data_IF_806895062886
#
_entry.id   IF_806895062886
#
_cell.length_a   1.000
_cell.length_b   1.000
_cell.length_c   1.000
_cell.angle_alpha   90.00
_cell.angle_beta   90.00
_cell.angle_gamma   90.00
#
_symmetry.space_group_name_H-M   'P 1'
#
loop_
_entity.id
_entity.type
_entity.pdbx_description
1 polymer ?
#
# COMPACT_ATOMS: atom_id res chain seq x y z
N UNK A 1 30.76 -30.48 -56.36
CA UNK A 1 30.93 -29.44 -57.33
C UNK A 1 30.07 -28.47 -56.43
N UNK A 2 30.36 -27.57 -56.46
CA UNK A 2 32.08 -26.70 -55.90
C UNK A 2 31.59 -25.65 -54.47
N UNK A 3 32.42 -26.16 -53.33
CA UNK A 3 33.49 -25.30 -53.59
C UNK A 3 33.21 -23.69 -53.14
N UNK A 4 33.65 -23.12 -52.37
CA UNK A 4 34.69 -21.83 -51.65
C UNK A 4 33.78 -20.52 -51.64
N UNK A 5 33.72 -19.81 -50.61
CA UNK A 5 34.96 -19.44 -49.54
C UNK A 5 34.61 -18.41 -48.65
N UNK A 6 34.83 -18.61 -47.91
CA UNK A 6 35.15 -17.63 -46.48
C UNK A 6 34.93 -16.31 -46.79
N UNK A 7 35.07 -15.03 -45.50
CA UNK A 7 35.53 -14.25 -45.47
C UNK A 7 35.00 -13.60 -43.76
N UNK A 8 35.97 -13.41 -42.89
CA UNK A 8 35.79 -13.05 -41.43
C UNK A 8 36.25 -11.34 -41.56
N UNK A 9 36.26 -10.79 -41.11
CA UNK A 9 36.90 -9.39 -40.27
C UNK A 9 36.13 -8.69 -39.38
N UNK A 10 36.54 -8.69 -38.00
CA UNK A 10 37.49 -8.69 -37.31
C UNK A 10 37.67 -7.08 -36.90
N UNK A 11 37.25 -6.66 -36.37
CA UNK A 11 37.73 -5.03 -36.38
C UNK A 11 37.97 -4.78 -34.62
N UNK A 12 39.35 -4.63 -34.38
CA UNK A 12 39.64 -4.46 -32.83
C UNK A 12 40.07 -2.88 -33.00
N UNK A 13 39.70 -2.04 -32.16
CA UNK A 13 40.39 -0.78 -31.95
C UNK A 13 40.22 -0.92 -30.45
N UNK A 14 41.55 -0.57 -29.78
CA UNK A 14 42.09 -0.65 -28.44
C UNK A 14 43.24 0.60 -28.75
N UNK A 15 43.08 1.46 -27.19
CA UNK A 15 44.15 2.03 -26.48
C UNK A 15 44.13 3.18 -26.95
N UNK A 16 43.78 4.85 -26.55
CA UNK A 16 44.57 5.08 -25.46
C UNK A 16 44.00 6.46 -25.05
N UNK A 17 43.93 6.47 -23.32
CA UNK A 17 44.18 7.88 -22.40
C UNK A 17 44.88 8.62 -23.41
N UNK A 18 44.14 10.38 -22.70
CA UNK A 18 44.98 11.44 -22.85
C UNK A 18 44.53 12.10 -21.52
N UNK A 19 45.30 12.94 -20.84
CA UNK A 19 45.16 13.50 -20.03
C UNK A 19 45.25 14.89 -20.16
N UNK A 20 44.27 15.67 -19.77
CA UNK A 20 44.58 17.17 -19.76
C UNK A 20 43.82 17.75 -18.20
N UNK A 21 44.88 18.48 -17.83
CA UNK A 21 44.72 19.17 -16.75
C UNK A 21 43.49 20.65 -16.54
N UNK A 22 43.24 20.64 -15.52
CA UNK A 22 43.26 21.89 -14.95
C UNK A 22 42.46 23.27 -15.35
N UNK A 23 41.09 24.16 -14.75
CA UNK A 23 41.07 25.24 -13.63
C UNK A 23 39.82 25.39 -13.10
N UNK A 24 39.43 24.84 -12.27
CA UNK A 24 39.78 25.99 -11.37
C UNK A 24 37.74 26.90 -11.61
N UNK A 25 37.18 26.91 -10.77
CA UNK A 25 36.28 27.79 -9.70
C UNK A 25 35.66 27.22 -8.59
N UNK A 26 36.17 27.87 -7.74
CA UNK A 26 35.42 27.00 -6.34
C UNK A 26 34.34 27.75 -6.13
N UNK A 27 33.12 26.77 -5.28
CA UNK A 27 31.99 27.61 -4.78
C UNK A 27 32.19 26.65 -3.31
N UNK A 28 32.35 27.75 -2.49
CA UNK A 28 32.31 27.25 -1.24
C UNK A 28 31.50 26.30 0.03
N UNK A 29 32.29 25.26 0.47
CA UNK A 29 31.45 24.68 1.19
C UNK A 29 31.23 25.31 2.29
N UNK A 30 29.79 24.82 3.00
CA UNK A 30 29.56 25.29 4.11
C UNK A 30 29.81 24.86 5.34
N UNK A 31 30.90 25.11 5.86
CA UNK A 31 31.59 25.22 7.08
C UNK A 31 31.28 25.09 8.29
N UNK A 32 30.21 23.93 8.73
CA UNK A 32 29.86 23.79 10.06
C UNK A 32 30.79 24.14 11.45
N UNK A 33 30.52 25.62 11.94
CA UNK A 33 31.74 26.17 13.08
C UNK A 33 31.42 25.88 14.57
N UNK A 34 32.15 25.11 14.88
CA UNK A 34 31.66 24.39 16.19
C UNK A 34 31.50 26.08 16.97
N UNK A 35 30.70 25.98 18.12
CA UNK A 35 30.48 27.20 18.70
C UNK A 35 31.73 27.49 19.85
N UNK A 36 32.20 28.45 19.85
CA UNK A 36 33.95 28.50 20.82
C UNK A 36 32.91 28.91 22.16
N UNK A 37 33.43 28.43 22.99
CA UNK A 37 33.15 28.68 24.20
C UNK A 37 33.62 30.11 25.07
N UNK A 38 32.41 30.91 25.29
CA UNK A 38 32.37 32.24 25.32
C UNK A 38 31.60 32.23 26.91
N UNK A 39 32.58 32.94 27.68
CA UNK A 39 32.72 33.07 29.05
C UNK A 39 31.28 32.91 30.00
N UNK A 40 31.44 32.15 31.11
CA UNK A 40 30.29 32.03 32.07
C UNK A 40 29.82 32.80 33.30
N UNK A 41 30.41 34.18 32.80
CA UNK A 41 30.24 35.68 33.74
C UNK A 41 29.29 36.46 33.73
N UNK A 42 28.34 36.53 32.82
CA UNK A 42 27.44 37.79 32.64
C UNK A 42 26.20 37.21 33.05
N UNK A 43 25.43 37.81 33.71
CA UNK A 43 23.79 36.84 33.66
C UNK A 43 23.90 36.21 35.44
N UNK A 44 24.74 36.98 36.44
CA UNK A 44 24.23 37.49 38.09
C UNK A 44 23.32 38.19 38.30
N UNK A 45 22.11 38.08 38.16
CA UNK A 45 21.04 39.02 38.81
C UNK A 45 20.81 38.46 39.95
N UNK A 46 20.79 39.18 41.60
CA UNK A 46 20.73 38.47 42.65
C UNK A 46 18.96 38.38 43.02
N UNK A 47 18.88 37.27 42.67
CA UNK A 47 16.87 37.58 43.37
C UNK A 47 17.21 36.82 44.70
N UNK A 48 16.65 37.31 45.49
CA UNK A 48 16.54 37.04 46.90
C UNK A 48 15.02 36.65 47.04
N UNK A 49 14.80 35.01 46.63
CA UNK A 49 13.27 34.74 46.95
C UNK A 49 13.60 33.06 47.62
N UNK A 50 13.43 32.78 48.79
CA UNK A 50 13.30 31.89 49.30
C UNK A 50 12.71 30.93 48.88
N UNK A 51 13.71 29.45 49.01
CA UNK A 51 13.16 28.52 48.41
C UNK A 51 12.01 27.36 49.35
N UNK A 52 10.98 26.69 48.40
CA UNK A 52 10.38 25.75 49.03
C UNK A 52 10.55 25.05 49.64
N UNK A 53 10.06 24.71 50.83
CA UNK A 53 10.58 23.58 51.58
C UNK A 53 10.11 22.09 50.83
N UNK A 54 11.13 21.12 50.85
CA UNK A 54 11.19 19.84 50.84
C UNK A 54 10.16 19.02 51.66
N UNK A 55 8.98 18.68 51.13
CA UNK A 55 8.08 18.13 51.56
C UNK A 55 8.71 16.31 51.52
N UNK A 56 9.64 15.66 52.77
CA UNK A 56 9.09 14.30 52.50
C UNK A 56 7.96 13.98 52.68
N UNK A 57 7.11 13.24 52.04
CA UNK A 57 6.11 12.03 52.23
C UNK A 57 5.50 11.13 51.25
N UNK A 58 5.57 10.00 51.60
CA UNK A 58 4.87 8.73 50.78
C UNK A 58 4.19 8.81 49.75
N UNK A 59 5.17 7.92 48.81
CA UNK A 59 4.04 6.54 48.03
C UNK A 59 3.37 6.07 48.60
N UNK A 60 2.11 5.93 48.55
CA UNK A 60 1.74 4.34 47.28
C UNK A 60 0.76 5.06 46.07
N UNK A 61 0.72 4.57 44.92
CA UNK A 61 0.23 3.23 43.89
C UNK A 61 -0.53 4.73 42.58
N UNK A 62 0.29 4.41 41.70
CA UNK A 62 -1.10 5.04 40.10
C UNK A 62 -0.89 3.80 39.51
N UNK A 63 -1.81 2.76 39.03
CA UNK A 63 -2.30 2.03 38.11
C UNK A 63 -3.57 2.37 37.05
N UNK A 64 -3.34 4.02 37.11
CA UNK A 64 -4.55 4.92 36.58
C UNK A 64 -4.21 5.03 35.33
N UNK A 65 -2.87 4.78 34.61
CA UNK A 65 -2.71 5.17 33.54
C UNK A 65 -3.02 4.25 32.31
N UNK A 66 -3.05 2.94 32.46
CA UNK A 66 -3.09 1.57 31.93
C UNK A 66 -4.60 1.21 31.44
N UNK A 67 -5.31 1.86 32.82
CA UNK A 67 -6.51 1.43 32.77
C UNK A 67 -7.59 1.95 31.50
N UNK A 68 -7.27 3.60 31.55
CA UNK A 68 -8.45 4.39 30.54
C UNK A 68 -8.01 3.72 29.00
N UNK A 69 -6.78 3.82 28.92
CA UNK A 69 -6.27 3.01 27.23
C UNK A 69 -7.16 1.51 26.98
N UNK A 70 -7.69 1.16 28.16
CA UNK A 70 -8.46 -0.02 27.95
C UNK A 70 -9.66 -0.16 27.66
N UNK A 71 -10.22 0.65 28.13
CA UNK A 71 -12.01 1.57 27.96
C UNK A 71 -11.74 2.14 26.81
N UNK A 72 -10.76 2.95 26.53
CA UNK A 72 -11.20 3.43 25.20
C UNK A 72 -10.77 2.62 23.81
N UNK A 73 -10.44 1.41 23.82
CA UNK A 73 -9.38 0.48 22.73
C UNK A 73 -11.36 -0.56 23.13
N UNK A 74 -11.99 -0.71 24.42
CA UNK A 74 -13.19 -1.61 24.18
C UNK A 74 -14.30 -0.90 23.61
N UNK A 75 -14.40 0.55 24.04
CA UNK A 75 -15.78 1.61 23.46
C UNK A 75 -15.63 1.44 21.89
N UNK A 76 -14.43 1.48 21.14
CA UNK A 76 -14.42 1.38 19.36
C UNK A 76 -14.46 -0.09 19.35
N UNK A 77 -14.20 -0.97 20.11
CA UNK A 77 -14.25 -2.02 19.64
C UNK A 77 -16.14 -2.49 19.52
N UNK A 78 -16.99 -1.88 20.30
CA UNK A 78 -18.13 -2.23 20.99
C UNK A 78 -18.93 -1.35 19.62
N UNK A 79 -18.21 0.10 19.57
CA UNK A 79 -19.13 0.50 18.63
C UNK A 79 -18.85 -0.06 17.22
N UNK A 80 -17.79 -0.64 16.55
CA UNK A 80 -17.90 -1.28 15.73
C UNK A 80 -18.74 -2.36 15.17
N UNK A 81 -18.57 -3.11 16.78
CA UNK A 81 -19.54 -3.60 16.73
C UNK A 81 -21.08 -3.93 16.09
N UNK A 82 -21.92 -3.13 17.18
CA UNK A 82 -22.78 -2.21 16.78
C UNK A 82 -22.99 -1.82 15.23
N UNK A 83 -22.14 -1.10 14.51
CA UNK A 83 -21.99 -0.44 13.28
C UNK A 83 -22.09 -1.72 12.25
N UNK A 84 -21.62 -2.74 12.47
CA UNK A 84 -21.24 -4.13 11.90
C UNK A 84 -22.65 -4.89 11.71
N UNK A 85 -23.72 -4.96 12.98
CA UNK A 85 -24.68 -5.55 13.37
C UNK A 85 -25.47 -4.67 12.29
N UNK A 86 -25.70 -3.61 12.54
CA UNK A 86 -26.63 -2.50 11.56
C UNK A 86 -26.52 -2.41 10.41
N UNK A 87 -25.02 -2.93 10.16
CA UNK A 87 -24.88 -3.15 8.28
C UNK A 87 -25.51 -4.47 7.71
N UNK A 88 -25.21 -5.76 8.80
CA UNK A 88 -25.30 -6.57 8.06
C UNK A 88 -26.88 -7.05 8.35
N UNK A 89 -27.88 -6.05 9.23
CA UNK A 89 -29.32 -6.43 8.95
C UNK A 89 -29.47 -5.31 7.65
N UNK A 90 -29.06 -4.19 6.86
CA UNK A 90 -29.15 -3.74 6.01
C UNK A 90 -29.17 -4.10 4.69
N UNK A 91 -27.88 -5.44 4.72
CA UNK A 91 -27.27 -5.88 3.26
C UNK A 91 -27.73 -7.19 3.13
N UNK A 92 -29.60 -7.39 3.49
CA UNK A 92 -30.23 -8.70 3.39
C UNK A 92 -28.91 -10.15 3.42
N UNK A 93 -29.44 -11.47 3.89
CA UNK A 93 -28.95 -12.26 3.41
C UNK A 93 -28.07 -12.54 2.21
N UNK A 94 -27.10 -12.70 2.57
CA UNK A 94 -25.46 -12.89 1.50
C UNK A 94 -26.33 -13.60 0.40
N UNK A 95 -26.65 -13.08 -0.82
CA UNK A 95 -27.17 -13.68 -1.83
C UNK A 95 -25.69 -14.01 -2.71
N UNK A 96 -25.03 -15.32 -2.06
CA UNK A 96 -24.61 -16.29 -2.87
C UNK A 96 -25.12 -16.28 -4.47
N UNK A 97 -25.01 -15.42 -4.96
CA UNK A 97 -25.57 -15.04 -6.58
C UNK A 97 -25.20 -16.47 -7.06
N UNK A 98 -25.46 -17.42 -7.30
CA UNK A 98 -24.74 -18.88 -7.59
C UNK A 98 -24.49 -18.82 -9.04
N UNK A 99 -24.13 -17.05 -9.41
CA UNK A 99 -23.23 -17.03 -10.64
C UNK A 99 -21.89 -17.95 -10.45
N UNK A 100 -21.90 -19.06 -10.96
CA UNK A 100 -21.21 -20.28 -10.78
C UNK A 100 -19.52 -19.45 -11.39
N UNK A 101 -18.69 -19.15 -10.20
CA UNK A 101 -17.30 -18.47 -10.47
C UNK A 101 -16.72 -19.47 -11.50
N UNK A 102 -16.10 -19.27 -12.93
CA UNK A 102 -15.01 -20.37 -13.47
C UNK A 102 -13.46 -20.99 -12.50
N UNK A 103 -13.80 -22.08 -12.51
CA UNK A 103 -12.42 -22.61 -11.60
C UNK A 103 -11.37 -21.67 -11.19
N UNK A 104 -11.03 -21.18 -12.66
CA UNK A 104 -9.40 -20.38 -12.33
C UNK A 104 -9.78 -19.24 -11.70
N UNK A 105 -11.63 -18.26 -11.47
CA UNK A 105 -11.22 -16.94 -10.95
C UNK A 105 -11.48 -17.46 -9.48
N UNK A 106 -12.18 -18.61 -8.84
CA UNK A 106 -12.11 -19.17 -7.91
C UNK A 106 -10.10 -19.33 -7.09
N UNK A 107 -9.63 -19.64 -7.91
CA UNK A 107 -8.13 -19.86 -7.66
C UNK A 107 -7.35 -18.35 -7.42
N UNK A 108 -7.48 -17.42 -8.53
CA UNK A 108 -7.02 -16.30 -8.37
C UNK A 108 -7.43 -15.37 -7.22
N UNK A 109 -9.12 -15.52 -6.79
CA UNK A 109 -9.63 -15.05 -5.80
C UNK A 109 -8.80 -15.45 -3.99
N UNK A 110 -8.07 -16.91 -3.96
CA UNK A 110 -7.87 -17.65 -2.89
C UNK A 110 -6.42 -16.64 -2.70
N UNK A 111 -5.73 -16.40 -3.91
CA UNK A 111 -4.05 -16.08 -4.64
C UNK A 111 -4.66 -14.26 -3.82
N UNK A 112 -5.07 -13.90 -4.44
CA UNK A 112 -5.77 -12.36 -4.21
C UNK A 112 -6.21 -12.01 -2.87
N UNK A 113 -6.35 -12.86 -2.17
CA UNK A 113 -6.70 -12.77 -0.41
C UNK A 113 -5.56 -12.99 0.05
N UNK A 114 -4.74 -14.40 -0.12
CA UNK A 114 -3.87 -14.60 0.40
C UNK A 114 -2.84 -13.53 0.45
N UNK A 115 -2.24 -13.14 -1.03
CA UNK A 115 -1.40 -11.60 -0.99
C UNK A 115 -1.68 -10.42 0.27
N UNK A 116 -3.25 -9.92 0.11
CA UNK A 116 -3.62 -9.15 1.20
C UNK A 116 -3.56 -9.20 1.95
N UNK A 117 -4.00 -10.18 2.75
CA UNK A 117 -3.55 -10.89 4.40
C UNK A 117 -2.29 -11.23 4.76
N UNK A 118 -1.19 -11.31 3.68
CA UNK A 118 -0.16 -11.72 4.10
C UNK A 118 0.80 -9.90 4.31
N UNK A 119 0.66 -9.33 3.49
CA UNK A 119 0.87 -7.82 3.39
C UNK A 119 0.47 -7.01 4.15
N UNK A 120 -1.18 -7.06 4.64
CA UNK A 120 -2.12 -6.83 6.12
C UNK A 120 -1.12 -7.25 7.25
N UNK A 121 -0.44 -8.29 6.99
CA UNK A 121 0.41 -9.10 8.75
C UNK A 121 1.65 -8.12 8.67
N UNK A 122 2.16 -7.92 7.65
CA UNK A 122 3.64 -6.93 7.26
C UNK A 122 3.76 -5.47 7.88
N UNK A 123 2.65 -5.26 7.41
CA UNK A 123 1.89 -3.63 7.74
C UNK A 123 1.62 -3.55 9.50
N UNK A 124 0.73 -4.66 10.20
CA UNK A 124 0.74 -4.40 11.45
C UNK A 124 1.85 -4.97 12.44
N UNK A 125 2.93 -5.60 11.96
CA UNK A 125 4.26 -5.93 12.22
C UNK A 125 4.94 -4.53 12.77
N UNK A 126 4.58 -3.60 11.33
CA UNK A 126 5.49 -2.22 11.58
C UNK A 126 4.68 -1.83 12.36
N UNK A 127 3.33 -1.49 12.80
CA UNK A 127 2.64 -0.78 13.60
C UNK A 127 2.79 -0.65 14.54
N UNK A 128 3.23 -2.06 15.26
CA UNK A 128 3.19 -2.81 16.09
C UNK A 128 4.27 -2.05 16.84
N UNK A 129 5.39 -1.82 16.29
CA UNK A 129 6.55 -1.36 16.46
C UNK A 129 6.94 -0.03 16.55
N UNK A 130 6.11 0.57 15.31
CA UNK A 130 6.49 1.95 15.25
C UNK A 130 4.96 2.45 14.84
N UNK A 131 4.23 3.21 14.71
CA UNK A 131 3.19 3.74 14.15
C UNK A 131 3.39 4.80 13.39
N UNK A 132 4.69 6.06 13.36
CA UNK A 132 5.08 6.81 12.21
C UNK A 132 5.91 6.11 11.19
N UNK A 133 6.59 4.86 11.63
CA UNK A 133 7.53 4.42 10.31
C UNK A 133 5.98 3.71 9.25
N UNK A 134 5.04 3.03 10.10
CA UNK A 134 3.97 2.43 9.20
C UNK A 134 3.01 2.74 8.79
N UNK A 135 3.23 4.43 8.90
CA UNK A 135 2.35 5.25 8.20
C UNK A 135 3.30 6.20 7.01
N UNK A 136 4.44 5.97 7.30
CA UNK A 136 5.17 6.63 6.59
C UNK A 136 5.80 5.89 4.87
N UNK A 137 5.83 4.45 5.15
CA UNK A 137 5.45 3.27 4.74
C UNK A 137 4.49 2.76 4.58
N UNK A 138 3.37 2.74 3.86
CA UNK A 138 2.27 2.15 3.47
C UNK A 138 2.33 0.99 2.51
N UNK A 139 2.07 -0.37 2.53
CA UNK A 139 2.11 -1.32 1.95
C UNK A 139 0.70 -1.33 0.92
N UNK A 140 -0.49 -1.18 1.76
CA UNK A 140 -1.89 -0.74 1.16
C UNK A 140 -2.52 0.21 1.46
N UNK A 141 -3.21 0.37 0.40
CA UNK A 141 -4.43 1.60 0.69
C UNK A 141 -5.33 1.04 0.08
N UNK A 142 -6.78 2.07 0.80
CA UNK A 142 -8.10 0.91 0.32
C UNK A 142 -9.21 2.61 0.08
N UNK A 143 -9.97 2.23 -0.87
CA UNK A 143 -11.13 3.00 -1.34
C UNK A 143 -10.21 3.60 -2.85
N UNK A 144 -11.53 3.81 -3.79
CA UNK A 144 -11.61 4.77 -5.09
C UNK A 144 -10.64 5.58 -4.59
N UNK A 145 -10.91 6.65 -4.19
CA UNK A 145 -10.24 8.10 -4.23
C UNK A 145 -8.51 8.06 -4.21
N UNK A 146 -8.63 7.43 -2.46
CA UNK A 146 -6.99 7.27 -2.45
C UNK A 146 -5.81 6.51 -3.18
N UNK A 147 -6.83 5.40 -3.65
CA UNK A 147 -6.17 4.64 -4.97
C UNK A 147 -5.98 5.14 -6.01
N UNK A 148 -6.30 6.31 -6.63
CA UNK A 148 -6.63 7.33 -7.56
C UNK A 148 -5.39 8.08 -7.41
N UNK A 149 -5.32 8.62 -6.35
CA UNK A 149 -4.60 9.43 -5.53
C UNK A 149 -3.02 9.10 -5.68
N UNK A 150 -2.81 7.54 -5.58
CA UNK A 150 -1.78 6.48 -5.35
C UNK A 150 -0.99 6.57 -6.84
N UNK A 151 -2.11 6.33 -7.45
CA UNK A 151 -1.98 5.77 -9.03
C UNK A 151 -0.95 7.20 -9.51
N UNK A 152 -1.56 8.59 -9.51
CA UNK A 152 -1.07 9.57 -9.90
C UNK A 152 0.07 10.46 -9.25
N UNK A 153 0.54 8.91 -7.96
CA UNK A 153 2.10 9.43 -7.60
C UNK A 153 2.80 8.26 -8.00
N UNK A 154 2.73 7.34 -9.15
CA UNK A 154 3.32 6.41 -9.40
C UNK A 154 3.95 5.36 -8.23
N UNK A 155 3.27 5.31 -7.24
CA UNK A 155 4.27 4.23 -6.28
C UNK A 155 2.66 3.29 -5.93
N UNK A 156 2.37 2.95 -6.95
CA UNK A 156 1.72 1.77 -7.21
C UNK A 156 2.08 0.38 -8.12
N UNK A 157 2.20 -0.84 -7.60
CA UNK A 157 2.23 -2.22 -8.12
C UNK A 157 1.59 -2.62 -8.91
N UNK A 158 0.07 -2.43 -8.40
CA UNK A 158 -1.13 -3.55 -8.71
C UNK A 158 -2.59 -2.92 -8.00
N UNK A 159 -3.58 -2.79 -8.66
CA UNK A 159 -4.98 -2.23 -8.44
C UNK A 159 -5.63 -3.19 -8.31
N UNK A 160 -6.20 -3.46 -7.11
CA UNK A 160 -7.54 -5.05 -6.69
C UNK A 160 -8.72 -4.31 -6.74
N UNK A 161 -9.68 -4.70 -7.52
CA UNK A 161 -11.15 -4.16 -7.24
C UNK A 161 -11.80 -4.97 -7.45
N UNK A 162 -13.20 -5.44 -5.98
CA UNK A 162 -14.32 -6.21 -6.38
C UNK A 162 -15.11 -6.01 -7.60
N UNK A 163 -15.34 -7.94 -7.80
CA UNK A 163 -16.29 -8.33 -8.37
C UNK A 163 -17.55 -7.59 -8.95
N UNK A 164 -18.07 -7.41 -7.48
CA UNK A 164 -19.60 -6.74 -7.23
C UNK A 164 -19.46 -5.35 -7.29
N UNK A 165 -18.48 -4.41 -7.37
CA UNK A 165 -18.49 -3.37 -7.36
C UNK A 165 -19.41 -2.51 -8.96
N UNK A 166 -19.22 -3.26 -9.76
CA UNK A 166 -20.25 -2.22 -10.76
C UNK A 166 -21.72 -2.24 -10.49
N UNK A 167 -22.52 -3.46 -9.82
CA UNK A 167 -23.88 -3.93 -9.81
C UNK A 167 -24.08 -3.03 -8.80
N UNK A 168 -23.69 -2.53 -7.70
CA UNK A 168 -23.99 -1.65 -6.58
C UNK A 168 -23.53 0.30 -6.65
N UNK A 169 -22.87 0.36 -7.52
CA UNK A 169 -22.43 1.91 -7.95
C UNK A 169 -23.27 2.38 -9.12
N UNK A 170 -24.75 2.56 -9.16
CA UNK A 170 -25.80 3.10 -9.95
C UNK A 170 -25.68 4.74 -9.79
N UNK A 171 -24.61 5.15 -8.57
CA UNK A 171 -24.24 6.60 -8.49
C UNK A 171 -23.50 7.39 -9.99
N UNK A 172 -23.87 7.99 -10.49
CA UNK A 172 -22.95 8.91 -11.36
C UNK A 172 -21.55 9.18 -11.73
N UNK A 173 -21.74 9.76 -10.18
CA UNK A 173 -20.07 10.35 -9.42
C UNK A 173 -19.22 9.22 -9.14
N UNK A 174 -19.98 7.94 -8.76
CA UNK A 174 -19.44 6.59 -8.76
C UNK A 174 -18.44 6.05 -9.76
N UNK A 175 -19.41 6.23 -10.48
CA UNK A 175 -19.17 5.51 -12.03
C UNK A 175 -17.72 5.83 -12.73
N UNK A 176 -18.26 7.85 -12.97
CA UNK A 176 -17.21 8.22 -13.14
C UNK A 176 -15.62 8.12 -12.40
N UNK A 177 -15.46 8.37 -11.56
CA UNK A 177 -14.01 7.77 -10.51
C UNK A 177 -13.88 6.32 -10.92
N UNK A 178 -14.57 5.18 -11.37
CA UNK A 178 -14.52 4.08 -10.80
C UNK A 178 -13.45 4.21 -12.82
N UNK A 179 -14.33 4.62 -13.45
CA UNK A 179 -13.90 4.99 -14.89
C UNK A 179 -12.22 5.98 -15.65
N UNK A 180 -12.04 6.36 -14.53
CA UNK A 180 -10.69 7.50 -14.52
C UNK A 180 -9.91 6.31 -13.56
N UNK A 181 -10.30 5.82 -12.85
CA UNK A 181 -9.40 4.71 -12.27
C UNK A 181 -9.17 3.89 -13.33
N UNK A 182 -9.82 2.96 -13.92
CA UNK A 182 -9.44 2.19 -15.59
C UNK A 182 -8.70 3.09 -16.16
N UNK A 183 -8.64 4.15 -16.88
CA UNK A 183 -8.48 5.36 -17.75
C UNK A 183 -6.71 5.29 -16.79
N UNK A 184 -6.60 5.24 -16.14
CA UNK A 184 -4.90 5.31 -15.69
C UNK A 184 -4.55 4.53 -14.96
N UNK A 185 -4.91 3.58 -14.88
CA UNK A 185 -4.37 2.08 -15.13
C UNK A 185 -3.99 1.79 -16.61
N UNK A 186 -4.73 1.83 -17.22
CA UNK A 186 -4.32 1.67 -18.90
C UNK A 186 -3.02 2.35 -19.00
N UNK A 187 -3.45 3.77 -18.88
CA UNK A 187 -1.69 4.80 -19.20
C UNK A 187 -0.75 4.65 -18.50
N UNK A 188 -0.95 4.26 -17.24
CA UNK A 188 0.32 3.69 -17.02
C UNK A 188 1.20 2.03 -16.71
N UNK A 189 -0.03 1.48 -17.56
CA UNK A 189 0.42 -0.29 -17.59
C UNK A 189 0.30 -0.68 -16.28
N UNK A 190 -0.73 -0.49 -15.02
CA UNK A 190 -0.92 -1.39 -14.23
C UNK A 190 -1.53 -2.00 -14.30
N UNK A 191 -1.44 -3.32 -13.46
CA UNK A 191 -2.08 -4.59 -13.49
C UNK A 191 -3.39 -4.00 -12.64
N UNK A 192 -4.98 -3.90 -13.58
CA UNK A 192 -5.58 -4.18 -12.50
C UNK A 192 -6.64 -5.55 -12.79
N UNK A 193 -6.77 -6.16 -11.86
CA UNK A 193 -7.47 -7.29 -11.08
C UNK A 193 -8.86 -7.21 -10.53
N UNK A 194 -9.93 -7.87 -11.03
CA UNK A 194 -11.16 -7.89 -10.74
C UNK A 194 -10.94 -9.20 -9.89
N UNK A 195 -10.77 -8.93 -8.58
CA UNK A 195 -10.87 -10.60 -7.48
C UNK A 195 -11.84 -10.19 -6.47
N UNK A 196 -12.70 -11.40 -5.92
CA UNK A 196 -13.45 -11.36 -4.79
C UNK A 196 -14.58 -10.60 -4.80
N UNK A 197 -14.99 -10.52 -3.44
CA UNK A 197 -16.47 -9.54 -3.03
C UNK A 197 -15.57 -8.44 -2.21
N UNK A 198 -16.74 -7.69 -2.45
CA UNK A 198 -16.06 -6.15 -1.42
C UNK A 198 -15.99 -6.73 0.29
N UNK A 199 -16.87 -7.96 0.37
CA UNK A 199 -17.14 -8.62 1.71
C UNK A 199 -16.18 -9.22 1.72
N UNK A 200 -15.43 -10.24 0.91
CA UNK A 200 -14.26 -11.11 1.26
C UNK A 200 -13.00 -10.09 1.13
N UNK A 201 -12.61 -9.50 0.84
CA UNK A 201 -11.36 -8.30 0.66
C UNK A 201 -11.47 -7.44 1.66
N UNK A 202 -12.32 -6.58 2.53
CA UNK A 202 -13.06 -5.95 3.81
C UNK A 202 -12.55 -7.14 5.06
N UNK A 203 -12.59 -8.06 4.74
CA UNK A 203 -12.32 -9.52 5.51
C UNK A 203 -11.03 -9.87 5.23
N UNK A 204 -10.22 -9.91 4.73
CA UNK A 204 -8.81 -9.96 4.13
C UNK A 204 -8.33 -8.82 5.10
N UNK A 205 -8.72 -7.17 4.82
CA UNK A 205 -7.71 -6.48 5.22
C UNK A 205 -8.16 -6.19 6.90
N UNK A 206 -9.01 -6.43 7.17
CA UNK A 206 -10.23 -6.41 8.53
C UNK A 206 -10.43 -5.04 8.98
N UNK A 207 -10.88 -4.78 7.40
CA UNK A 207 -11.41 -3.09 7.61
C UNK A 207 -12.86 -3.08 7.80
N UNK A 208 -13.70 -2.53 8.09
CA UNK A 208 -14.86 -1.81 8.01
C UNK A 208 -15.25 -0.61 7.72
N UNK A 209 -16.38 -0.85 6.54
CA UNK A 209 -17.51 -1.74 6.70
C UNK A 209 -17.27 -2.69 5.41
N UNK A 210 -17.06 -2.11 4.48
CA UNK A 210 -16.23 -2.49 3.02
C UNK A 210 -15.11 -2.33 2.11
N UNK A 211 -14.35 -2.85 2.11
CA UNK A 211 -13.34 -2.21 0.73
C UNK A 211 -13.82 -2.99 -0.75
N UNK A 212 -14.10 -1.60 -1.55
CA UNK A 212 -14.46 -2.28 -2.96
C UNK A 212 -12.66 -2.19 -4.07
N UNK A 213 -12.10 -1.52 -3.70
CA UNK A 213 -11.11 -0.87 -4.19
C UNK A 213 -9.29 -0.73 -3.50
N UNK A 214 -8.71 -1.80 -3.75
CA UNK A 214 -7.51 -1.95 -2.83
C UNK A 214 -5.79 -1.35 -3.74
N UNK A 215 -5.72 -0.48 -3.64
CA UNK A 215 -4.11 -0.67 -4.07
C UNK A 215 -2.88 -0.74 -3.09
N UNK A 216 -1.76 -2.23 -3.94
CA UNK A 216 -0.81 -2.02 -3.39
C UNK A 216 0.52 -1.43 -3.96
N UNK A 217 1.20 -1.16 -3.11
CA UNK A 217 2.29 -0.07 -3.10
C UNK A 217 3.69 -1.03 -2.96
N UNK A 218 3.92 -1.52 -2.04
CA UNK A 218 4.96 -2.56 -1.46
C UNK A 218 4.53 -3.58 -1.40
N UNK A 219 5.44 -4.87 -2.09
CA UNK A 219 5.23 -6.06 -1.78
C UNK A 219 6.66 -6.76 -1.36
N UNK A 220 7.76 -5.93 -0.80
CA UNK A 220 8.57 -6.66 -0.13
C UNK A 220 8.59 -8.14 0.62
N UNK A 221 8.68 -8.79 0.46
CA UNK A 221 8.86 -10.05 1.39
C UNK A 221 7.13 -10.79 0.75
N UNK A 222 6.54 -10.34 -0.17
CA UNK A 222 5.78 -11.33 -1.13
C UNK A 222 5.55 -11.53 -2.46
N UNK A 223 6.78 -11.02 -2.88
CA UNK A 223 7.04 -11.09 -4.56
C UNK A 223 6.20 -12.52 -4.91
N UNK A 224 6.67 -13.73 -4.86
CA UNK A 224 6.16 -14.73 -5.26
C UNK A 224 4.03 -14.71 -5.44
N UNK A 225 3.45 -14.24 -3.95
CA UNK A 225 2.61 -13.94 -4.09
C UNK A 225 1.79 -13.36 -5.27
N UNK A 226 2.84 -12.17 -5.70
CA UNK A 226 2.32 -11.18 -6.59
C UNK A 226 2.77 -11.61 -8.25
N UNK A 227 3.67 -12.26 -8.40
CA UNK A 227 3.19 -13.08 -9.23
C UNK A 227 3.13 -14.29 -9.99
N UNK A 228 2.49 -15.13 -9.07
CA UNK A 228 1.38 -15.77 -8.94
C UNK A 228 -0.08 -15.28 -9.14
N UNK A 229 -0.52 -14.32 -8.37
CA UNK A 229 -1.46 -13.31 -8.62
C UNK A 229 -1.51 -12.80 -10.04
N UNK A 230 -0.65 -12.30 -10.84
CA UNK A 230 -0.60 -12.03 -12.24
C UNK A 230 -0.64 -13.17 -12.94
N UNK A 231 -0.17 -14.05 -12.76
CA UNK A 231 -0.09 -15.56 -13.56
C UNK A 231 -1.74 -15.98 -13.93
N UNK A 232 -2.08 -16.04 -12.63
CA UNK A 232 -3.66 -16.53 -12.97
C UNK A 232 -4.24 -15.18 -13.42
N UNK A 233 -4.43 -14.10 -13.15
CA UNK A 233 -4.96 -13.04 -13.90
C UNK A 233 -4.95 -12.87 -15.36
N UNK A 234 -3.72 -13.04 -15.76
CA UNK A 234 -3.81 -13.52 -17.04
C UNK A 234 -4.03 -14.64 -18.01
N UNK A 235 -4.16 -15.68 -16.94
CA UNK A 235 -5.00 -16.83 -17.57
C UNK A 235 -6.74 -16.62 -17.47
N UNK A 236 -7.07 -15.96 -16.51
CA UNK A 236 -8.52 -15.99 -16.04
C UNK A 236 -8.82 -14.88 -17.39
N UNK A 237 -8.20 -14.17 -17.40
CA UNK A 237 -8.80 -12.74 -18.42
C UNK A 237 -8.74 -13.37 -19.68
N UNK A 238 -7.43 -14.73 -20.44
CA UNK A 238 -7.57 -15.28 -21.71
C UNK A 238 -8.52 -16.02 -21.60
N UNK A 239 -9.27 -16.67 -21.04
CA UNK A 239 -10.50 -17.39 -20.74
C UNK A 239 -11.51 -16.96 -20.85
N UNK A 240 -11.49 -15.57 -20.12
CA UNK A 240 -13.07 -14.76 -20.47
C UNK A 240 -12.97 -14.38 -21.84
N UNK A 241 -12.00 -13.76 -22.49
CA UNK A 241 -12.21 -13.47 -24.03
C UNK A 241 -12.31 -14.37 -24.61
N UNK A 242 -12.13 -15.62 -24.45
CA UNK A 242 -12.39 -16.89 -25.23
C UNK A 242 -13.40 -17.22 -25.12
N UNK A 243 -14.24 -16.97 -23.96
CA UNK A 243 -15.51 -17.11 -23.89
C UNK A 243 -16.69 -16.22 -24.57
N UNK A 244 -16.23 -15.27 -24.55
CA UNK A 244 -16.77 -13.74 -25.47
C UNK A 244 -16.68 -14.54 -26.69
N UNK A 245 -16.05 -14.57 -27.43
CA UNK A 245 -15.66 -14.49 -28.60
C UNK A 245 -16.62 -15.99 -29.25
N UNK A 246 -16.58 -16.93 -28.41
CA UNK A 246 -17.20 -18.13 -28.51
C UNK A 246 -19.25 -17.77 -28.56
N UNK A 247 -19.55 -17.01 -27.38
CA UNK A 247 -20.70 -16.67 -27.49
C UNK A 247 -21.28 -15.42 -28.65
N UNK A 248 -20.60 -14.72 -29.29
CA UNK A 248 -20.51 -13.85 -30.07
C UNK A 248 -20.70 -14.70 -31.25
N UNK A 249 -20.17 -16.18 -31.63
CA UNK A 249 -20.22 -16.53 -33.22
C UNK A 249 -21.24 -17.11 -32.82
N UNK A 250 -21.98 -17.60 -31.93
CA UNK A 250 -23.26 -18.45 -32.05
C UNK A 250 -24.72 -17.08 -31.60
N UNK A 251 -24.42 -16.36 -31.54
CA UNK A 251 -25.57 -15.20 -31.27
C UNK A 251 -25.59 -14.55 -32.30
#
# INVERSE_FOLDING_TARGET
>A
MKHIDTLSRTTKETITSSECSNEGKTTKGAQWKKPTTRNLAEYLVPTKDPLPKINKRTTPNEPKKQVKNQEKKKEKATHLKKKLENFRASNGPLERTTNKLLPLEEELDKAVLLLIKTLKKFQDRVWKKSQEKARAHRRLVFGLHETLKRIRAEDVKIVVTARNIDKEMEQETVTSLLLDLKKECVKRRLPLINSATKLELSKACSKFPYTNVIAILDTSGAEHYLSEVTRLNEQATFQKELSEHQSSLFA
#
